data_IF_926772036236
#
_entry.id   IF_926772036236
#
_cell.length_a   1.000
_cell.length_b   1.000
_cell.length_c   1.000
_cell.angle_alpha   90.00
_cell.angle_beta   90.00
_cell.angle_gamma   90.00
#
_symmetry.space_group_name_H-M   'P 1'
#
loop_
_entity.id
_entity.type
_entity.pdbx_description
1 polymer ?
#
# COMPACT_ATOMS: atom_id res chain seq x y z
N UNK A 1 8.81 1.22 -12.01
CA UNK A 1 8.86 1.70 -10.60
C UNK A 1 8.04 2.44 -10.07
N UNK A 2 8.70 3.25 -8.79
CA UNK A 2 7.43 4.00 -8.13
C UNK A 2 8.60 4.37 -6.57
N UNK A 3 7.94 5.04 -5.59
CA UNK A 3 8.03 5.43 -4.64
C UNK A 3 6.74 5.35 -3.42
N UNK A 4 7.62 5.48 -2.09
CA UNK A 4 6.29 5.79 -1.06
C UNK A 4 6.80 6.40 -0.19
N UNK A 5 6.35 7.33 0.79
CA UNK A 5 6.63 7.97 1.75
C UNK A 5 5.61 8.01 2.98
N UNK A 6 6.11 7.87 4.13
CA UNK A 6 5.44 7.32 5.20
C UNK A 6 5.88 8.52 6.76
N UNK A 7 4.54 8.80 7.30
CA UNK A 7 5.05 9.53 8.75
C UNK A 7 4.02 9.01 10.15
N UNK A 8 4.30 8.71 11.08
CA UNK A 8 3.66 8.65 12.14
C UNK A 8 3.94 9.94 13.27
N UNK A 9 3.14 10.47 13.60
CA UNK A 9 3.52 11.42 14.39
C UNK A 9 2.15 12.37 15.21
N UNK A 10 2.82 13.27 16.16
CA UNK A 10 1.64 13.25 17.65
C UNK A 10 0.48 14.12 16.84
N UNK A 11 0.41 15.04 15.99
CA UNK A 11 -0.06 16.22 15.32
C UNK A 11 -0.37 15.75 13.66
N UNK A 12 -1.16 16.27 13.18
CA UNK A 12 -1.72 16.52 12.11
C UNK A 12 -0.65 16.68 11.36
N UNK A 13 -0.27 15.22 10.41
CA UNK A 13 1.09 15.14 9.24
C UNK A 13 0.76 14.72 7.58
N UNK A 14 -0.58 15.22 7.53
CA UNK A 14 -0.93 14.83 5.86
C UNK A 14 -0.56 15.83 4.80
N UNK A 15 -0.31 17.05 4.76
CA UNK A 15 0.54 17.76 4.15
C UNK A 15 1.76 17.53 4.07
N UNK A 16 2.73 16.58 5.13
CA UNK A 16 4.10 16.16 5.09
C UNK A 16 4.19 15.17 4.28
N UNK A 17 2.65 14.23 4.53
CA UNK A 17 2.96 13.18 3.53
C UNK A 17 2.37 13.18 1.69
N UNK A 18 1.31 14.24 1.98
CA UNK A 18 1.23 15.02 0.74
C UNK A 18 2.41 15.49 0.10
N UNK A 19 3.45 15.94 0.33
CA UNK A 19 4.36 16.42 -0.33
C UNK A 19 5.76 15.88 -0.68
N UNK A 20 5.89 14.83 0.67
CA UNK A 20 6.96 13.91 0.46
C UNK A 20 6.23 12.83 -0.40
N UNK A 21 5.36 12.33 -1.00
CA UNK A 21 4.63 11.54 -2.02
C UNK A 21 4.95 11.93 -3.21
N UNK A 22 4.58 13.54 -3.53
CA UNK A 22 4.88 14.25 -4.34
C UNK A 22 5.89 14.57 -4.89
N UNK A 23 7.04 14.41 -3.86
CA UNK A 23 8.88 14.83 -4.40
C UNK A 23 9.18 13.02 -5.15
N UNK A 24 8.09 11.92 -4.88
CA UNK A 24 8.06 10.47 -5.67
C UNK A 24 7.52 10.58 -6.96
N UNK A 25 6.73 11.84 -7.48
CA UNK A 25 6.12 11.56 -8.77
C UNK A 25 6.98 11.69 -9.89
N UNK A 26 8.27 11.75 -10.00
CA UNK A 26 9.02 11.55 -10.99
C UNK A 26 9.41 10.12 -11.17
N UNK A 27 9.42 9.56 -10.09
CA UNK A 27 9.47 7.73 -9.98
C UNK A 27 8.14 6.86 -11.06
N UNK A 28 7.65 7.28 -10.74
CA UNK A 28 6.12 6.58 -11.14
C UNK A 28 5.31 7.73 -12.17
N UNK A 29 4.35 7.32 -12.70
CA UNK A 29 3.60 8.24 -13.65
C UNK A 29 2.17 7.64 -13.87
N UNK A 30 1.74 6.50 -13.48
CA UNK A 30 0.19 5.90 -13.53
C UNK A 30 -0.86 6.27 -12.52
N UNK A 31 0.11 6.20 -11.26
CA UNK A 31 -1.01 5.63 -9.87
C UNK A 31 -0.74 6.49 -8.82
N UNK A 32 -0.82 7.20 -8.08
CA UNK A 32 -0.52 7.79 -6.86
C UNK A 32 -1.83 7.24 -5.58
N UNK A 33 -1.40 7.53 -4.60
CA UNK A 33 -2.43 7.12 -3.97
C UNK A 33 -1.86 7.61 -2.21
N UNK A 34 -3.23 8.06 -1.37
CA UNK A 34 -2.92 8.04 0.06
C UNK A 34 -3.70 7.54 0.90
N UNK A 35 -3.03 7.04 1.81
CA UNK A 35 -3.98 6.62 3.19
C UNK A 35 -3.37 6.94 4.65
N UNK A 36 -4.08 7.75 5.40
CA UNK A 36 -4.06 8.54 6.42
C UNK A 36 -5.21 7.21 7.28
N UNK A 37 -3.87 7.44 9.01
CA UNK A 37 -4.98 7.53 10.04
C UNK A 37 -5.51 8.29 10.95
N UNK A 38 -6.79 8.41 11.06
CA UNK A 38 -7.15 9.61 12.52
C UNK A 38 -8.23 8.66 13.24
N UNK A 39 -8.10 9.14 14.66
CA UNK A 39 -8.84 8.73 15.91
C UNK A 39 -10.19 8.66 15.92
N UNK A 40 -10.83 9.98 14.71
CA UNK A 40 -12.26 9.73 15.03
C UNK A 40 -12.64 9.21 12.87
N UNK A 41 -12.23 9.33 12.45
CA UNK A 41 -12.26 8.94 10.94
C UNK A 41 -11.60 7.69 10.84
N UNK A 42 -10.85 6.75 11.16
CA UNK A 42 -10.40 5.86 11.00
C UNK A 42 -9.26 5.88 10.06
N UNK A 43 -9.36 4.39 9.24
CA UNK A 43 -8.50 4.74 8.01
C UNK A 43 -9.14 4.89 7.56
N UNK A 44 -8.68 6.01 6.19
CA UNK A 44 -8.96 6.86 5.28
C UNK A 44 -8.43 6.66 4.30
N UNK A 45 -8.19 6.28 2.50
CA UNK A 45 -7.47 5.98 1.24
C UNK A 45 -8.38 6.55 0.21
N UNK A 46 -7.22 7.25 -0.46
CA UNK A 46 -8.01 7.58 -2.10
C UNK A 46 -6.76 7.36 -3.33
N UNK A 47 -6.95 6.97 -4.10
CA UNK A 47 -6.44 6.65 -4.93
C UNK A 47 -6.98 6.93 -6.40
N UNK A 48 -6.04 7.66 -6.97
CA UNK A 48 -6.06 8.03 -8.35
C UNK A 48 -5.19 7.97 -9.74
N UNK A 49 -5.48 7.77 -11.15
CA UNK A 49 -4.61 7.71 -12.02
C UNK A 49 -4.03 9.31 -12.23
N UNK A 50 -2.73 9.60 -12.52
CA UNK A 50 -2.17 10.41 -12.58
C UNK A 50 -1.39 10.16 -14.00
N UNK A 51 -1.77 9.29 -15.01
CA UNK A 51 -1.02 10.03 -16.36
C UNK A 51 -1.47 10.77 -16.94
N UNK A 52 -2.88 11.61 -16.61
CA UNK A 52 -3.33 12.95 -17.75
C UNK A 52 -2.98 14.07 -16.61
N UNK A 53 -2.50 14.11 -15.58
CA UNK A 53 -2.49 15.22 -14.47
C UNK A 53 -1.45 14.95 -13.17
N UNK A 54 -1.01 15.68 -12.50
CA UNK A 54 0.35 15.92 -12.14
C UNK A 54 -0.51 15.33 -10.58
N UNK A 55 -0.23 14.68 -9.90
CA UNK A 55 -0.50 13.92 -8.85
C UNK A 55 -0.65 15.02 -7.87
N UNK A 56 -0.21 16.46 -7.37
CA UNK A 56 -0.56 17.70 -6.86
C UNK A 56 -2.26 17.93 -7.14
N UNK A 57 -2.64 18.06 -8.71
CA UNK A 57 -3.85 18.51 -8.94
C UNK A 57 -5.01 17.50 -8.53
N UNK A 58 -4.02 16.36 -8.66
CA UNK A 58 -5.34 14.86 -8.74
C UNK A 58 -6.12 14.83 -7.25
N UNK A 59 -4.71 15.28 -6.22
CA UNK A 59 -4.84 15.10 -4.78
C UNK A 59 -5.28 16.45 -4.13
N UNK A 60 -5.62 17.37 -4.77
CA UNK A 60 -5.67 18.61 -3.94
C UNK A 60 -6.94 18.33 -3.12
N UNK A 61 -7.89 18.23 -3.52
CA UNK A 61 -9.24 17.56 -2.73
C UNK A 61 -9.15 16.94 -1.79
N UNK A 62 -8.45 16.21 -2.06
CA UNK A 62 -8.06 14.87 -1.24
C UNK A 62 -7.08 15.14 0.22
N UNK A 63 -6.29 16.40 0.05
CA UNK A 63 -5.63 16.92 0.75
C UNK A 63 -6.71 18.24 1.41
N UNK A 64 -7.68 18.27 1.03
CA UNK A 64 -8.60 19.20 2.21
C UNK A 64 -9.68 18.21 2.91
N UNK A 65 -9.67 17.18 2.10
CA UNK A 65 -11.29 16.25 3.33
C UNK A 65 -10.29 15.48 3.37
N UNK A 66 -9.12 15.09 4.19
CA UNK A 66 -8.65 13.54 4.34
C UNK A 66 -7.61 14.54 5.98
N UNK A 67 -7.56 13.59 6.41
CA UNK A 67 -6.31 14.26 7.94
C UNK A 67 -6.19 13.29 8.69
N UNK A 68 -4.74 13.08 9.65
CA UNK A 68 -4.10 11.95 9.99
C UNK A 68 -3.34 12.49 10.67
N UNK A 69 -2.73 11.42 12.02
CA UNK A 69 -1.66 11.45 13.18
C UNK A 69 -0.67 10.71 12.66
N UNK A 70 -1.09 9.64 11.69
CA UNK A 70 -0.26 8.90 10.64
C UNK A 70 -0.14 8.37 9.27
N UNK A 71 0.29 8.58 8.35
CA UNK A 71 -0.19 8.75 7.23
C UNK A 71 0.93 8.05 6.21
N UNK A 72 0.72 7.22 5.08
CA UNK A 72 1.25 6.70 3.65
C UNK A 72 0.89 7.01 2.70
N UNK A 73 1.99 7.01 1.87
CA UNK A 73 1.76 7.86 0.41
C UNK A 73 2.49 7.22 -1.04
N UNK A 74 2.02 7.01 -1.89
CA UNK A 74 2.40 5.94 -2.58
C UNK A 74 2.42 6.48 -4.55
N UNK A 75 3.28 6.31 -4.76
CA UNK A 75 3.44 6.32 -6.54
C UNK A 75 3.90 5.22 -6.83
N UNK A 76 3.16 4.86 -8.58
CA UNK A 76 3.28 3.24 -8.64
C UNK A 76 3.17 3.51 -10.65
N UNK A 77 4.03 2.24 -11.12
CA UNK A 77 3.70 2.52 -12.66
C UNK A 77 2.28 1.40 -12.92
N UNK A 78 2.33 0.63 -12.01
CA UNK A 78 1.36 -0.53 -11.81
C UNK A 78 0.11 -0.46 -10.98
N UNK A 79 0.23 -1.05 -9.99
CA UNK A 79 -0.78 -1.28 -8.97
C UNK A 79 -0.98 -0.28 -8.36
N UNK A 80 -2.63 -0.22 -8.52
CA UNK A 80 -3.04 0.86 -7.32
C UNK A 80 -2.70 0.59 -6.13
N UNK A 81 -2.32 1.79 -5.34
CA UNK A 81 -1.83 1.71 -4.17
C UNK A 81 -2.30 2.46 -3.54
N UNK A 82 -1.95 2.75 -1.77
CA UNK A 82 -2.03 1.46 -0.80
C UNK A 82 -3.04 0.83 -1.04
N UNK A 83 -3.38 -0.60 -0.47
CA UNK A 83 -4.55 -1.42 -0.12
C UNK A 83 -4.66 -0.96 0.62
N UNK A 84 -5.82 -1.20 1.45
CA UNK A 84 -6.57 -1.70 2.54
C UNK A 84 -7.07 -2.84 2.57
N UNK A 85 -6.78 -3.03 4.00
CA UNK A 85 -6.54 -5.15 4.06
C UNK A 85 -7.24 -5.23 5.47
N UNK A 86 -8.08 -6.26 5.65
CA UNK A 86 -9.17 -6.77 6.96
C UNK A 86 -8.57 -7.74 7.27
N UNK A 87 -8.29 -8.64 8.12
CA UNK A 87 -7.38 -9.41 8.03
C UNK A 87 -7.44 -10.41 9.29
N UNK A 88 -6.41 -11.22 9.70
CA UNK A 88 -7.01 -11.68 11.39
C UNK A 88 -5.83 -11.01 12.06
N UNK A 89 -4.83 -10.42 11.16
CA UNK A 89 -3.55 -9.09 12.21
C UNK A 89 -4.60 -7.77 12.52
N UNK A 90 -5.54 -7.84 12.02
CA UNK A 90 -6.06 -6.08 11.80
C UNK A 90 -6.74 -5.46 10.76
N UNK A 91 -7.49 -4.46 10.60
CA UNK A 91 -7.15 -3.31 9.63
C UNK A 91 -6.08 -2.81 9.46
N UNK A 92 -5.59 -2.29 8.51
CA UNK A 92 -3.99 -1.60 8.06
C UNK A 92 -3.89 -1.37 6.35
N UNK A 93 -3.54 -0.16 6.02
CA UNK A 93 -2.84 0.22 5.06
C UNK A 93 -1.87 -0.12 4.57
N UNK A 94 -1.76 -1.05 3.21
CA UNK A 94 -0.52 -1.69 3.12
C UNK A 94 0.13 -1.10 1.54
N UNK A 95 1.64 -0.25 1.33
CA UNK A 95 2.09 -0.25 0.29
C UNK A 95 3.24 -0.74 0.01
N UNK A 96 3.61 -1.21 -1.08
CA UNK A 96 4.78 -1.95 -1.43
C UNK A 96 5.85 -1.33 -2.84
N UNK A 97 7.09 -1.55 -3.08
CA UNK A 97 8.00 -0.96 -3.86
C UNK A 97 8.47 -1.87 -3.95
N UNK A 98 8.95 -2.28 -5.19
CA UNK A 98 9.77 -3.89 -5.68
C UNK A 98 9.36 -4.61 -6.89
N UNK A 99 9.95 -6.15 -6.95
CA UNK A 99 10.12 -6.31 -8.35
C UNK A 99 9.82 -7.83 -7.73
N UNK A 100 8.58 -8.56 -7.77
CA UNK A 100 8.53 -10.01 -7.49
C UNK A 100 8.62 -10.88 -8.74
N UNK A 101 9.67 -11.92 -8.94
CA UNK A 101 9.95 -12.27 -10.47
C UNK A 101 9.10 -13.93 -10.51
N UNK A 102 8.83 -14.63 -8.93
CA UNK A 102 7.86 -15.64 -9.19
C UNK A 102 6.16 -15.15 -8.71
N UNK A 103 5.67 -14.69 -9.14
CA UNK A 103 4.02 -14.64 -8.49
C UNK A 103 3.31 -15.49 -8.67
N UNK A 104 3.90 -16.29 -9.81
CA UNK A 104 2.54 -17.80 -10.59
C UNK A 104 3.10 -18.72 -9.42
N UNK A 105 4.22 -18.32 -9.01
CA UNK A 105 4.70 -20.11 -8.21
C UNK A 105 4.33 -19.56 -6.94
N UNK A 106 4.07 -18.01 -6.70
CA UNK A 106 3.48 -17.92 -5.09
C UNK A 106 2.18 -18.09 -4.92
N UNK A 107 0.97 -17.65 -6.19
CA UNK A 107 -0.07 -18.29 -6.43
C UNK A 107 -0.51 -19.31 -6.56
N UNK A 108 0.05 -20.19 -7.01
CA UNK A 108 0.12 -21.89 -7.18
C UNK A 108 -0.12 -22.36 -5.41
N UNK A 109 0.97 -22.15 -4.70
CA UNK A 109 1.38 -22.23 -3.81
C UNK A 109 0.16 -21.69 -2.98
N UNK A 110 -0.28 -20.73 -2.55
CA UNK A 110 -1.48 -19.90 -1.91
C UNK A 110 -2.84 -21.16 -2.12
N UNK A 111 -3.14 -20.89 -3.44
CA UNK A 111 -4.35 -21.38 -3.80
C UNK A 111 -4.36 -23.26 -3.26
N UNK A 112 -2.93 -23.98 -3.30
CA UNK A 112 -3.07 -24.78 -2.91
C UNK A 112 -3.67 -25.70 -1.54
N UNK A 113 -3.37 -24.09 -0.55
CA UNK A 113 -3.66 -24.65 0.99
C UNK A 113 -4.54 -23.62 1.27
N UNK A 114 -5.37 -22.48 0.16
CA UNK A 114 -6.83 -22.03 0.68
C UNK A 114 -7.37 -21.92 -1.08
N UNK A 115 -8.34 -21.74 -0.24
CA UNK A 115 -9.99 -21.06 -1.32
C UNK A 115 -10.04 -19.55 -1.22
N UNK A 116 -9.14 -18.53 -0.58
CA UNK A 116 -9.13 -17.54 -0.66
C UNK A 116 -9.38 -16.90 -2.37
N UNK A 117 -9.14 -15.97 -2.32
CA UNK A 117 -9.12 -15.07 -3.75
C UNK A 117 -8.88 -13.55 -3.69
N UNK A 118 -7.97 -13.05 -5.06
CA UNK A 118 -8.07 -11.90 -4.97
C UNK A 118 -9.26 -11.07 -5.60
N UNK A 119 -9.30 -9.29 -5.30
CA UNK A 119 -10.19 -8.68 -5.71
C UNK A 119 -9.16 -7.33 -6.27
N UNK A 120 -8.62 -7.33 -6.12
CA UNK A 120 -7.53 -6.26 -6.50
C UNK A 120 -6.77 -6.83 -8.18
N UNK A 121 -7.82 -6.29 -9.29
CA UNK A 121 -7.01 -6.82 -10.36
C UNK A 121 -6.67 -5.61 -11.60
N UNK A 122 -5.55 -5.48 -12.08
CA UNK A 122 -4.81 -4.67 -13.22
C UNK A 122 -4.52 -5.27 -14.78
N UNK A 123 -5.64 -5.00 -15.08
CA UNK A 123 -5.00 -5.49 -16.72
C UNK A 123 -5.39 -7.46 -16.76
N UNK A 124 -5.89 -7.50 -16.08
CA UNK A 124 -6.03 -9.39 -16.29
C UNK A 124 -5.00 -9.80 -14.59
N UNK A 125 -4.20 -8.85 -14.48
CA UNK A 125 -2.94 -9.85 -13.77
C UNK A 125 -3.65 -8.65 -11.77
N UNK A 126 -3.21 -10.01 -11.28
CA UNK A 126 -3.18 -9.94 -9.46
C UNK A 126 -2.18 -8.60 -9.34
N UNK A 127 -3.11 -7.41 -8.35
CA UNK A 127 -2.03 -6.62 -7.77
C UNK A 127 -1.08 -7.12 -6.70
N UNK A 128 0.21 -6.78 -7.28
CA UNK A 128 1.51 -7.50 -6.27
C UNK A 128 1.23 -6.88 -4.83
N UNK A 129 0.83 -5.72 -4.32
CA UNK A 129 0.51 -5.05 -3.22
C UNK A 129 -0.40 -6.45 -2.46
N UNK A 130 -1.61 -6.64 -2.82
CA UNK A 130 -2.81 -7.68 -2.04
C UNK A 130 -1.90 -8.96 -1.97
N UNK A 131 -0.75 -9.54 -2.79
CA UNK A 131 -0.08 -10.79 -3.16
C UNK A 131 0.78 -10.51 -1.79
N UNK A 132 1.35 -9.49 -1.46
CA UNK A 132 1.91 -9.37 -0.51
C UNK A 132 1.62 -9.21 0.53
N UNK A 133 0.25 -8.77 0.83
CA UNK A 133 -0.55 -8.99 2.11
C UNK A 133 -1.36 -9.95 2.11
N UNK A 134 -1.64 -10.44 1.18
CA UNK A 134 -1.92 -12.44 1.65
C UNK A 134 -0.99 -13.74 2.11
N UNK A 135 0.24 -13.29 1.83
CA UNK A 135 1.73 -13.75 2.37
C UNK A 135 1.81 -13.62 3.71
N UNK A 136 1.84 -12.33 3.95
CA UNK A 136 2.23 -11.33 5.05
C UNK A 136 0.85 -12.24 6.23
N UNK A 137 -0.85 -12.40 5.64
CA UNK A 137 -1.85 -12.65 6.46
C UNK A 137 -2.41 -14.68 6.89
N UNK A 138 -0.57 -14.82 6.25
CA UNK A 138 -0.74 -16.34 6.71
C UNK A 138 -0.04 -16.41 8.30
N UNK A 139 0.84 -15.63 8.32
CA UNK A 139 1.31 -15.74 9.90
C UNK A 139 0.52 -15.21 10.73
N UNK A 140 0.43 -15.07 12.41
CA UNK A 140 0.00 -14.60 13.07
C UNK A 140 0.39 -13.23 13.70
N UNK A 141 2.27 -12.85 13.29
CA UNK A 141 2.11 -11.69 13.74
C UNK A 141 2.69 -10.92 12.50
N UNK A 142 2.71 -9.68 12.39
CA UNK A 142 2.98 -8.80 11.24
C UNK A 142 4.41 -9.12 10.78
N UNK A 143 5.45 -8.81 12.00
CA UNK A 143 6.85 -9.59 11.88
C UNK A 143 7.13 -10.86 11.25
N UNK A 144 6.37 -11.58 11.87
CA UNK A 144 6.37 -13.08 10.83
C UNK A 144 6.05 -13.34 9.37
N UNK A 145 5.03 -12.37 9.12
CA UNK A 145 4.04 -12.84 7.88
C UNK A 145 5.30 -11.81 6.74
N UNK A 146 5.76 -10.28 6.94
CA UNK A 146 7.07 -9.98 6.28
C UNK A 146 8.12 -10.36 6.49
N UNK A 147 8.67 -11.01 7.15
CA UNK A 147 10.04 -12.18 7.48
C UNK A 147 9.56 -13.44 6.44
N UNK A 148 8.31 -14.10 6.53
CA UNK A 148 7.74 -14.93 5.71
C UNK A 148 7.89 -14.64 4.08
N UNK A 149 6.92 -13.43 4.12
CA UNK A 149 7.08 -12.24 2.57
C UNK A 149 8.09 -12.64 1.82
N UNK A 150 9.33 -11.92 2.70
CA UNK A 150 11.33 -11.99 2.21
C UNK A 150 11.50 -13.05 1.71
N UNK A 151 11.25 -13.95 2.52
CA UNK A 151 11.71 -15.49 2.43
C UNK A 151 11.21 -15.94 1.49
N UNK A 152 9.98 -15.67 0.90
CA UNK A 152 9.99 -16.52 -0.45
C UNK A 152 9.53 -15.70 -1.69
N UNK A 153 9.63 -14.87 -1.30
CA UNK A 153 9.98 -14.07 -2.73
C UNK A 153 11.07 -14.03 -3.20
N UNK A 154 10.98 -13.98 -4.53
CA UNK A 154 12.26 -13.95 -5.71
C UNK A 154 12.12 -12.56 -6.32
N UNK A 155 12.75 -11.83 -5.81
CA UNK A 155 13.08 -10.07 -6.20
C UNK A 155 13.67 -9.94 -4.96
N UNK A 156 12.90 -8.10 -5.20
CA UNK A 156 13.12 -7.33 -3.90
C UNK A 156 11.88 -6.79 -3.45
N UNK A 157 11.77 -6.26 -2.62
CA UNK A 157 10.16 -5.63 -1.99
C UNK A 157 10.18 -5.38 -0.46
N UNK A 158 10.43 -4.02 -0.80
CA UNK A 158 9.79 -2.76 0.46
C UNK A 158 8.42 -2.51 0.86
N UNK A 159 8.37 -2.95 1.80
CA UNK A 159 6.99 -2.94 2.48
C UNK A 159 6.55 -1.92 3.66
N UNK A 160 5.37 -1.32 3.16
CA UNK A 160 4.84 0.26 4.11
C UNK A 160 3.61 -0.37 4.61
N UNK A 161 3.46 -0.24 6.07
CA UNK A 161 2.36 -0.48 6.64
C UNK A 161 1.76 0.27 7.65
N UNK A 162 0.60 0.82 7.60
CA UNK A 162 -0.07 1.76 8.24
C UNK A 162 -0.99 0.93 9.16
N UNK A 163 -1.00 0.73 10.38
CA UNK A 163 -2.14 -0.42 11.00
C UNK A 163 -3.35 0.70 11.69
N UNK A 164 -4.59 -0.32 11.47
CA UNK A 164 -5.79 0.88 12.15
C UNK A 164 -4.66 1.02 13.76
N UNK A 165 -5.40 2.29 14.59
CA UNK A 165 -4.70 3.00 15.42
C UNK A 165 -3.25 3.92 15.15
N UNK A 166 -2.85 3.77 13.97
CA UNK A 166 -1.78 4.85 13.70
C UNK A 166 -0.35 4.62 14.07
N UNK A 167 0.01 2.73 14.06
CA UNK A 167 1.12 3.07 13.79
C UNK A 167 1.64 2.79 12.51
N UNK A 168 2.59 2.82 12.24
CA UNK A 168 3.85 2.51 10.77
C UNK A 168 4.47 1.71 11.15
#
# INVERSE_FOLDING_TARGET
MGGFFGISSRRECLSDVFFGTDYHSHLGTRRGGLAAYDRELGLQREIHNISNSPFRTKFERVFEEMRGTSAIGSISDSDPQPLLIRSKLGTYAIAIIGLINNVDALLDEYFSHTTGHFNAMTGGQINSTELVAALINQKDSFAEGIKFANDVVKGTVSILILKDGGNL
#
